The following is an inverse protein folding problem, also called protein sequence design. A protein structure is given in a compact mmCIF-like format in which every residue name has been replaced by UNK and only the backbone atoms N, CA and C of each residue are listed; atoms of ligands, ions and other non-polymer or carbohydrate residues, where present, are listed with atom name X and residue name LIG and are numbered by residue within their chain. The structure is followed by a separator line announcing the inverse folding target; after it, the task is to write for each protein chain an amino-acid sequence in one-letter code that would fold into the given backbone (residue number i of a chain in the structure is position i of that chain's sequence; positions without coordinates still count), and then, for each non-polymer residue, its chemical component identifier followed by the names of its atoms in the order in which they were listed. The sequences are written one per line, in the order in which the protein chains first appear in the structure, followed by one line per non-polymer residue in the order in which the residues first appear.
data_IF_591994561412
#
_entry.id   IF_591994561412
#
_cell.length_a   1.000
_cell.length_b   1.000
_cell.length_c   1.000
_cell.angle_alpha   90.00
_cell.angle_beta   90.00
_cell.angle_gamma   90.00
#
_symmetry.space_group_name_H-M   'P 1'
#
loop_
_entity.id
_entity.type
_entity.pdbx_description
1 polymer ?
#
# COMPACT_ATOMS: atom_id res chain seq x y z
N UNK A 1 -11.13 7.85 5.77
CA UNK A 1 -9.91 7.37 4.20
C UNK A 1 -10.70 6.16 4.05
N UNK A 2 -10.84 6.02 2.98
CA UNK A 2 -11.21 4.67 1.96
C UNK A 2 -10.31 3.34 2.89
N UNK A 3 -10.95 2.35 2.93
CA UNK A 3 -10.11 0.94 3.09
C UNK A 3 -9.34 0.96 2.72
N UNK A 4 -9.20 0.62 0.66
CA UNK A 4 -8.15 0.54 0.09
C UNK A 4 -6.50 1.40 0.71
N UNK A 5 -6.74 2.54 0.96
CA UNK A 5 -5.82 3.68 1.43
C UNK A 5 -5.06 3.20 2.52
N UNK A 6 -5.93 2.55 3.42
CA UNK A 6 -5.00 1.60 4.66
C UNK A 6 -4.39 0.67 4.04
N UNK A 7 -4.28 0.01 3.12
CA UNK A 7 -3.77 -0.98 2.50
C UNK A 7 -2.85 -0.62 1.81
N UNK A 8 -2.66 0.29 0.91
CA UNK A 8 -1.44 1.47 0.89
C UNK A 8 -0.68 1.74 1.43
N UNK A 9 -1.47 2.54 2.48
CA UNK A 9 -0.56 2.60 4.06
C UNK A 9 0.32 1.26 4.25
N UNK A 10 -0.37 0.46 4.61
CA UNK A 10 0.18 -0.50 5.37
C UNK A 10 1.32 -1.42 3.95
N UNK A 11 1.40 -1.19 2.82
CA UNK A 11 2.17 -1.59 1.98
C UNK A 11 3.38 -0.84 2.11
N UNK A 12 2.96 0.64 1.87
CA UNK A 12 4.30 1.31 2.10
C UNK A 12 4.69 1.67 3.21
N UNK A 13 4.42 0.80 4.93
CA UNK A 13 4.99 0.66 6.06
C UNK A 13 6.28 -0.05 6.35
N UNK A 14 5.84 -1.43 5.21
CA UNK A 14 6.56 -2.30 4.85
C UNK A 14 7.43 -2.16 4.00
N UNK A 15 7.55 -1.29 3.27
CA UNK A 15 8.83 -1.16 1.83
C UNK A 15 9.84 0.24 2.65
N UNK A 16 8.73 1.68 3.08
CA UNK A 16 9.65 2.59 3.66
C UNK A 16 11.01 2.74 3.74
N UNK A 17 11.25 1.87 4.56
CA UNK A 17 12.90 1.27 5.01
C UNK A 17 13.51 0.92 4.45
N UNK A 18 13.30 0.22 2.96
CA UNK A 18 14.02 0.12 1.81
C UNK A 18 15.01 0.62 1.20
N UNK A 19 15.81 0.75 0.67
CA UNK A 19 16.79 1.38 -0.31
C UNK A 19 16.44 1.64 -1.57
N UNK A 20 15.52 0.93 -2.16
CA UNK A 20 14.87 1.13 -3.22
C UNK A 20 13.04 0.29 -3.36
N UNK A 21 12.27 1.72 -2.39
CA UNK A 21 10.87 0.92 -1.88
C UNK A 21 10.04 0.42 -3.14
N UNK A 22 9.98 1.13 -4.69
CA UNK A 22 9.53 0.23 -5.87
C UNK A 22 10.05 -0.65 -6.96
N UNK A 23 10.68 -1.18 -6.12
CA UNK A 23 11.42 -2.26 -6.77
C UNK A 23 11.17 -3.22 -5.32
N UNK A 24 10.43 -3.27 -4.25
CA UNK A 24 10.34 -4.27 -3.59
C UNK A 24 9.11 -5.00 -3.75
N UNK A 25 9.31 -6.52 -3.74
CA UNK A 25 8.28 -7.37 -3.38
C UNK A 25 7.60 -7.88 -2.37
N UNK A 26 6.89 -7.35 -2.30
CA UNK A 26 5.70 -7.26 -1.01
C UNK A 26 4.78 -8.71 -1.04
N UNK A 27 5.03 -9.61 -0.58
CA UNK A 27 4.19 -10.36 -0.56
C UNK A 27 2.47 -10.45 0.16
N UNK A 28 1.35 -11.73 -0.64
CA UNK A 28 0.35 -11.19 -0.03
C UNK A 28 0.32 -11.25 1.75
N UNK A 29 0.86 -12.30 1.76
CA UNK A 29 1.36 -12.82 3.60
C UNK A 29 2.04 -11.98 4.19
N UNK A 30 2.79 -10.65 4.00
CA UNK A 30 3.16 -9.45 4.72
C UNK A 30 2.25 -8.51 5.07
N UNK A 31 1.11 -8.23 4.36
CA UNK A 31 -0.08 -7.38 3.90
C UNK A 31 -0.68 -7.86 4.79
N UNK A 32 -1.53 -8.89 4.82
CA UNK A 32 -2.34 -10.16 5.91
C UNK A 32 -1.98 -9.83 7.35
N UNK A 33 -0.53 -10.09 7.26
CA UNK A 33 -0.28 -10.28 8.91
C UNK A 33 -0.52 -8.88 9.40
N UNK A 34 -0.72 -7.91 8.95
CA UNK A 34 -0.69 -6.33 9.48
C UNK A 34 -2.14 -5.63 9.47
N UNK A 35 -2.59 -6.80 9.30
CA UNK A 35 -3.71 -5.54 8.95
C UNK A 35 -5.30 -6.87 9.44
N UNK A 36 -6.17 -5.99 10.41
CA UNK A 36 -7.58 -7.04 10.78
C UNK A 36 -8.20 -6.79 10.12
N UNK A 37 -7.92 -7.10 8.42
CA UNK A 37 -9.43 -7.47 7.74
C UNK A 37 -9.19 -8.73 6.99
N UNK A 38 -10.35 -9.45 6.38
CA UNK A 38 -10.00 -10.75 5.76
C UNK A 38 -9.74 -10.72 4.41
N UNK A 39 -9.26 -11.70 4.39
CA UNK A 39 -8.69 -11.93 2.73
C UNK A 39 -9.43 -11.73 1.31
N UNK A 40 -10.74 -12.02 1.62
CA UNK A 40 -11.41 -11.28 0.30
C UNK A 40 -11.32 -9.51 0.27
N UNK A 41 -11.76 -8.92 1.57
CA UNK A 41 -11.48 -7.68 1.86
C UNK A 41 -10.24 -6.71 0.90
N UNK A 42 -9.08 -7.46 1.15
CA UNK A 42 -7.67 -7.20 1.09
C UNK A 42 -7.36 -7.19 -0.30
N UNK A 43 -7.50 -8.33 -1.07
CA UNK A 43 -7.72 -8.76 -2.52
C UNK A 43 -8.54 -7.85 -3.33
N UNK A 44 -9.77 -7.33 -2.88
CA UNK A 44 -10.53 -6.08 -3.60
C UNK A 44 -9.59 -4.67 -2.78
N UNK A 45 -8.85 -4.61 -1.50
CA UNK A 45 -8.33 -3.27 -1.80
C UNK A 45 -7.33 -3.25 -3.27
N UNK A 46 -6.42 -4.62 -2.90
CA UNK A 46 -5.64 -4.41 -4.23
C UNK A 46 -5.66 -3.93 -5.51
N UNK A 47 -6.83 -5.05 -5.71
CA UNK A 47 -7.57 -4.68 -6.70
C UNK A 47 -7.73 -3.19 -7.79
N UNK A 48 -8.61 -2.37 -6.64
CA UNK A 48 -8.51 -1.48 -6.85
C UNK A 48 -7.62 -0.23 -6.75
N UNK A 49 -6.62 -0.33 -5.90
CA UNK A 49 -4.85 0.31 -6.16
C UNK A 49 -4.24 0.17 -7.16
N UNK A 50 -4.71 -1.27 -7.44
CA UNK A 50 -3.57 -1.61 -8.96
C UNK A 50 -5.04 -0.57 -10.09
N UNK A 51 -6.05 -0.82 -9.94
CA UNK A 51 -6.62 -0.03 -10.85
C UNK A 51 -6.43 1.82 -11.45
N UNK A 52 -5.88 1.91 -10.16
CA UNK A 52 -5.70 3.03 -9.98
C UNK A 52 -3.96 3.96 -10.14
N UNK A 53 -3.25 2.78 -10.45
CA UNK A 53 -1.98 2.37 -10.86
C UNK A 53 -1.01 3.05 -9.53
N UNK A 54 -1.34 2.75 -8.38
CA UNK A 54 -0.63 2.98 -7.13
C UNK A 54 -0.02 1.78 -6.69
N UNK A 55 -0.21 0.60 -7.04
CA UNK A 55 0.45 -0.56 -6.70
C UNK A 55 0.53 -0.79 -8.39
N UNK A 56 1.71 -2.24 -8.52
CA UNK A 56 1.77 -3.12 -9.78
C UNK A 56 1.15 -4.17 -9.10
N UNK A 57 0.28 -5.50 -9.16
CA UNK A 57 0.36 -7.09 -8.80
C UNK A 57 0.89 -7.66 -9.96
N UNK A 58 1.96 -8.38 -9.19
CA UNK A 58 2.62 -9.01 -10.60
C UNK A 58 2.73 -10.90 -10.18
N UNK A 59 2.15 -11.76 -11.43
CA UNK A 59 1.71 -13.02 -11.04
C UNK A 59 2.97 -13.85 -11.25
N UNK A 60 4.23 -14.23 -10.54
CA UNK A 60 5.06 -14.54 -11.00
C UNK A 60 5.13 -16.15 -10.36
N UNK A 61 5.70 -16.80 -9.77
CA UNK A 61 5.66 -17.73 -9.20
C UNK A 61 4.57 -17.91 -7.51
N UNK A 62 4.61 -16.72 -7.31
CA UNK A 62 3.52 -16.28 -6.38
C UNK A 62 2.87 -14.97 -6.92
N UNK A 63 1.99 -14.31 -6.23
CA UNK A 63 1.23 -13.19 -6.28
C UNK A 63 2.30 -12.15 -5.29
N UNK A 64 2.81 -11.50 -6.34
CA UNK A 64 3.74 -9.82 -5.54
C UNK A 64 3.06 -8.49 -5.63
N UNK A 65 3.30 -7.88 -4.69
CA UNK A 65 2.90 -6.40 -5.14
C UNK A 65 4.06 -5.79 -4.71
N UNK A 66 4.28 -4.49 -6.16
CA UNK A 66 4.87 -3.42 -6.13
C UNK A 66 4.85 -1.84 -5.42
N UNK A 67 4.81 -1.48 -4.84
CA UNK A 67 4.11 0.12 -4.71
C UNK A 67 5.39 0.96 -5.87
N UNK A 68 4.01 1.70 -6.43
CA UNK A 68 4.99 2.68 -7.43
C UNK A 68 4.87 3.70 -6.77
N UNK A 69 5.75 5.01 -7.54
CA UNK A 69 6.16 6.17 -7.10
C UNK A 69 4.99 7.10 -6.92
N UNK A 70 3.58 6.93 -7.35
CA UNK A 70 2.32 7.23 -7.59
C UNK A 70 1.61 6.89 -6.15
N UNK A 71 1.85 5.63 -5.56
CA UNK A 71 1.34 5.21 -4.19
C UNK A 71 2.01 5.10 -3.46
N UNK A 72 3.32 5.43 -3.64
CA UNK A 72 3.87 6.71 -2.19
C UNK A 72 3.72 8.09 -2.60
N UNK A 73 3.48 8.48 -3.15
CA UNK A 73 3.13 10.22 -3.18
C UNK A 73 1.95 10.12 -3.07
N UNK A 74 0.94 9.76 -3.08
CA UNK A 74 -0.29 9.06 -2.15
C UNK A 74 -0.13 9.57 -0.91
N UNK A 75 0.31 8.61 -0.56
CA UNK A 75 0.71 8.54 1.28
C UNK A 75 1.45 10.01 1.61
N UNK A 76 2.37 10.23 1.13
CA UNK A 76 2.85 11.37 1.84
C UNK A 76 1.96 12.29 1.62
N UNK A 77 1.35 12.59 0.89
CA UNK A 77 -0.28 13.80 0.45
C UNK A 77 -0.57 13.40 1.90
N UNK A 78 -1.24 12.20 1.99
CA UNK A 78 -3.13 12.18 2.85
C UNK A 78 -2.05 12.06 4.51
N UNK A 79 -0.91 11.67 4.59
CA UNK A 79 -0.07 11.60 5.88
C UNK A 79 0.29 13.26 6.28
N UNK A 80 0.99 13.85 5.32
CA UNK A 80 1.45 15.51 5.53
C UNK A 80 0.01 16.40 6.18
N UNK A 81 -1.19 15.96 5.53
CA UNK A 81 -2.53 16.43 5.16
C UNK A 81 -2.97 16.43 7.13
N UNK A 82 -2.57 15.19 7.92
CA UNK A 82 -3.02 15.17 9.46
C UNK A 82 -1.87 15.75 10.14
N UNK A 83 -0.48 15.88 9.87
CA UNK A 83 0.33 16.98 10.54
C UNK A 83 -0.15 18.51 10.48
N UNK A 84 -0.60 19.32 9.89
CA UNK A 84 -1.47 20.72 9.83
C UNK A 84 -2.36 20.79 10.09
N UNK A 85 -3.51 19.78 11.01
CA UNK A 85 -4.24 19.89 11.68
C UNK A 85 -4.13 20.01 13.37
N UNK A 86 -2.60 19.74 13.82
CA UNK A 86 -2.46 19.62 15.23
C UNK A 86 -1.90 21.28 15.83
N UNK A 87 -1.66 22.23 14.55
CA UNK A 87 -2.08 23.69 15.21
C UNK A 87 -2.98 24.61 15.11
N UNK A 88 -4.26 24.51 15.17
CA UNK A 88 -5.02 25.69 16.10
C UNK A 88 -5.51 25.40 17.49
#
# INVERSE_FOLDING_TARGET
MDPQYQTLQTIYDIVKNDAQPTTYLCSTRDIILRQIAGWSSIEKHLELLEMEKLIIIKKLDRVVICITSAGIAVIEMLTQHQASNHIK
#
